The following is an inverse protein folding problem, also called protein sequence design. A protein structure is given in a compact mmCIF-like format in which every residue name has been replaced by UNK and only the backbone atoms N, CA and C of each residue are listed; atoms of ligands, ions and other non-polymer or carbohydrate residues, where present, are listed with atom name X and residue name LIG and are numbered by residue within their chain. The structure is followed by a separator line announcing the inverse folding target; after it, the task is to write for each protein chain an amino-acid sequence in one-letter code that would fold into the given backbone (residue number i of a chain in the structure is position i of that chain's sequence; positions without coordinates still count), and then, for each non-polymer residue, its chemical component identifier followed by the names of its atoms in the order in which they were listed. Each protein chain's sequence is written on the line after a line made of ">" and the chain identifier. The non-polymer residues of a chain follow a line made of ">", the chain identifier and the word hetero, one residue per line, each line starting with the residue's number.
data_IF_958167038876
#
_entry.id   IF_958167038876
#
_cell.length_a   1.000
_cell.length_b   1.000
_cell.length_c   1.000
_cell.angle_alpha   90.00
_cell.angle_beta   90.00
_cell.angle_gamma   90.00
#
_symmetry.space_group_name_H-M   'P 1'
#
loop_
_entity.id
_entity.type
_entity.pdbx_description
1 polymer ?
#
# COMPACT_ATOMS: atom_id res chain seq x y z
N UNK A 1 43.78 50.64 4.32
CA UNK A 1 43.80 49.16 4.49
C UNK A 1 42.65 48.93 4.61
N UNK A 2 42.02 48.91 3.18
CA UNK A 2 40.39 48.50 2.62
C UNK A 2 40.24 47.04 2.67
N UNK A 3 39.70 46.83 3.59
CA UNK A 3 39.00 45.52 3.21
C UNK A 3 37.97 45.70 2.47
N UNK A 4 38.07 44.64 1.08
CA UNK A 4 37.20 44.38 0.46
C UNK A 4 36.10 43.50 0.98
N UNK A 5 34.72 43.88 1.04
CA UNK A 5 33.85 42.99 1.51
C UNK A 5 33.61 42.31 -0.14
N UNK A 6 33.35 41.40 0.12
CA UNK A 6 33.00 39.87 -0.96
C UNK A 6 31.53 40.32 -0.99
N UNK A 7 30.91 40.71 -1.78
CA UNK A 7 29.43 40.98 -1.53
C UNK A 7 29.51 39.52 -2.45
N UNK A 8 28.46 38.10 -1.66
CA UNK A 8 28.19 36.98 -1.99
C UNK A 8 27.20 37.45 -2.99
N UNK A 9 27.31 37.89 -4.57
CA UNK A 9 26.77 37.39 -5.63
C UNK A 9 25.40 36.09 -5.57
N UNK A 10 24.77 36.66 -5.15
CA UNK A 10 23.66 35.51 -5.34
C UNK A 10 23.26 34.87 -6.33
N UNK A 11 24.16 33.79 -6.51
CA UNK A 11 23.61 32.97 -7.71
C UNK A 11 22.04 32.41 -8.07
N UNK A 12 21.17 32.66 -9.10
CA UNK A 12 19.49 32.46 -9.04
C UNK A 12 19.63 31.50 -8.91
N UNK A 13 18.04 31.59 -8.54
CA UNK A 13 17.10 30.53 -8.27
C UNK A 13 16.79 30.46 -6.73
N UNK A 14 16.39 28.95 -6.62
CA UNK A 14 15.77 29.09 -5.06
C UNK A 14 16.52 28.04 -4.16
N UNK A 15 17.02 28.68 -3.23
CA UNK A 15 17.61 27.93 -2.12
C UNK A 15 17.30 27.25 -1.50
N UNK A 16 17.64 26.05 -0.62
CA UNK A 16 17.32 25.44 0.04
C UNK A 16 17.46 23.83 0.56
N UNK A 17 17.48 23.04 1.49
CA UNK A 17 17.95 21.95 1.93
C UNK A 17 17.30 20.77 0.89
N UNK A 18 17.55 19.94 -0.14
CA UNK A 18 16.83 18.79 -0.20
C UNK A 18 16.41 17.83 0.60
N UNK A 19 15.36 17.50 -0.06
CA UNK A 19 14.19 16.41 0.96
C UNK A 19 14.04 15.62 -0.10
N UNK A 20 14.58 14.08 0.31
CA UNK A 20 13.70 13.29 -0.32
C UNK A 20 12.32 12.71 0.51
N UNK A 21 11.61 12.43 -0.29
CA UNK A 21 9.84 11.87 -0.33
C UNK A 21 9.42 11.20 -1.22
N UNK A 22 10.15 10.53 -2.40
CA UNK A 22 9.91 9.49 -2.54
C UNK A 22 9.26 7.85 -2.03
N UNK A 23 9.29 8.22 -0.80
CA UNK A 23 8.59 7.33 0.45
C UNK A 23 7.81 7.94 1.49
N UNK A 24 7.01 6.70 1.88
CA UNK A 24 5.77 7.51 3.02
C UNK A 24 7.31 8.14 4.81
N UNK A 25 8.10 7.92 4.30
CA UNK A 25 9.02 8.84 5.52
C UNK A 25 9.23 10.03 5.65
N UNK A 26 9.40 10.20 4.15
CA UNK A 26 9.98 11.80 3.56
C UNK A 26 9.14 13.54 4.19
N UNK A 27 8.06 12.72 4.21
CA UNK A 27 7.23 14.14 4.62
C UNK A 27 6.91 14.58 5.66
N UNK A 28 7.81 14.27 7.11
CA UNK A 28 7.47 14.47 8.14
C UNK A 28 8.51 15.09 9.00
N UNK A 29 9.64 15.78 7.91
CA UNK A 29 10.59 16.52 8.72
C UNK A 29 10.93 17.25 7.76
N UNK A 30 9.76 18.24 7.09
CA UNK A 30 10.06 19.30 6.45
C UNK A 30 10.60 20.47 6.78
N UNK A 31 11.74 21.18 6.58
CA UNK A 31 11.66 23.14 7.04
C UNK A 31 11.27 24.10 5.81
N UNK A 32 10.88 25.09 6.45
CA UNK A 32 10.63 26.60 5.58
C UNK A 32 12.02 26.62 4.62
N UNK A 33 11.31 26.33 2.93
CA UNK A 33 12.29 26.84 2.25
C UNK A 33 13.24 25.56 1.60
N UNK A 34 12.58 24.06 1.96
CA UNK A 34 13.27 23.26 1.43
C UNK A 34 13.05 22.73 0.15
N UNK A 35 13.78 22.37 -0.28
CA UNK A 35 13.74 21.61 -2.28
C UNK A 35 13.34 20.18 -2.04
N UNK A 36 11.47 20.16 -1.95
CA UNK A 36 11.32 18.58 -1.76
C UNK A 36 11.41 17.72 -3.41
N UNK A 37 11.53 16.47 -3.10
CA UNK A 37 11.93 15.39 -4.52
C UNK A 37 10.73 14.32 -4.50
N UNK A 38 9.62 13.90 -4.88
CA UNK A 38 8.64 12.87 -4.93
C UNK A 38 8.78 12.34 -6.23
N UNK A 39 7.95 10.99 -6.41
CA UNK A 39 8.46 10.68 -7.56
C UNK A 39 6.44 9.45 -7.05
N UNK A 40 5.76 10.24 -7.89
CA UNK A 40 4.42 10.22 -7.71
C UNK A 40 3.54 11.25 -8.71
N UNK A 41 2.36 10.14 -9.89
CA UNK A 41 1.82 11.55 -10.46
C UNK A 41 0.69 12.08 -9.32
N UNK A 42 -0.11 12.69 -9.95
CA UNK A 42 -1.19 13.60 -9.45
C UNK A 42 -0.93 14.01 -8.45
N UNK A 43 -0.43 14.93 -8.23
CA UNK A 43 -0.08 15.47 -6.39
C UNK A 43 -1.47 15.75 -6.01
N UNK A 44 -2.07 15.10 -4.71
CA UNK A 44 -3.24 15.32 -4.47
C UNK A 44 -3.20 16.50 -3.23
N UNK A 45 -4.26 16.87 -3.23
CA UNK A 45 -4.70 17.99 -2.13
C UNK A 45 -4.05 17.91 -0.99
N UNK A 46 -4.35 16.71 0.18
CA UNK A 46 -3.72 16.50 1.00
C UNK A 46 -2.39 16.36 1.05
N UNK A 47 -1.31 16.59 0.03
CA UNK A 47 0.05 16.42 -0.33
C UNK A 47 0.71 17.77 0.05
N UNK A 48 -0.53 17.88 -1.03
CA UNK A 48 0.09 20.13 -1.51
C UNK A 48 -0.54 20.39 -0.13
N UNK A 49 -1.29 20.35 0.86
CA UNK A 49 -1.12 21.15 1.93
C UNK A 49 -0.22 20.71 2.83
N UNK A 50 0.20 19.85 3.25
CA UNK A 50 1.67 19.30 3.62
C UNK A 50 2.58 20.19 3.64
N UNK A 51 2.84 20.13 2.47
CA UNK A 51 4.40 21.15 1.72
C UNK A 51 3.72 22.61 1.71
N UNK A 52 2.52 23.07 1.69
CA UNK A 52 2.87 24.76 1.92
C UNK A 52 2.65 25.05 3.48
N UNK A 53 2.42 23.91 4.54
CA UNK A 53 2.10 23.94 5.88
C UNK A 53 3.62 23.99 6.13
N UNK A 54 4.47 23.65 6.01
CA UNK A 54 6.07 23.49 5.92
C UNK A 54 6.60 24.59 4.95
N UNK A 55 6.10 25.51 4.48
CA UNK A 55 6.59 26.68 3.42
C UNK A 55 8.04 26.25 2.17
N UNK A 56 7.87 24.86 2.07
CA UNK A 56 8.59 24.61 1.50
C UNK A 56 9.03 25.38 0.18
N UNK A 57 9.86 25.70 -0.57
CA UNK A 57 10.48 26.23 -1.79
C UNK A 57 9.97 26.07 -2.77
N UNK A 58 10.36 24.37 -3.22
CA UNK A 58 9.80 24.39 -4.27
C UNK A 58 9.53 22.42 -3.82
N UNK A 59 8.91 22.12 -5.38
CA UNK A 59 8.69 20.53 -5.60
C UNK A 59 8.78 20.43 -6.69
N UNK A 60 10.27 19.20 -6.59
CA UNK A 60 10.48 18.54 -7.96
C UNK A 60 9.70 16.92 -7.61
N UNK A 61 9.39 16.85 -8.76
CA UNK A 61 8.40 15.54 -9.18
C UNK A 61 9.30 14.63 -10.53
N UNK A 62 9.81 13.35 -10.54
CA UNK A 62 10.31 12.71 -11.57
C UNK A 62 9.32 12.12 -12.24
N UNK A 63 7.45 12.29 -11.76
CA UNK A 63 6.20 11.94 -12.79
C UNK A 63 5.80 13.32 -12.97
N UNK A 64 4.37 13.24 -14.02
CA UNK A 64 4.03 14.93 -14.05
C UNK A 64 3.58 15.21 -12.48
N UNK A 65 2.88 15.64 -12.22
CA UNK A 65 1.95 16.95 -11.17
C UNK A 65 0.61 16.61 -11.28
N UNK A 66 0.43 16.26 -12.80
CA UNK A 66 -0.80 17.09 -13.05
C UNK A 66 -0.86 15.81 -14.49
N UNK A 67 -1.15 14.79 -14.62
CA UNK A 67 -1.28 13.74 -15.57
C UNK A 67 -2.87 14.27 -16.57
N UNK A 68 -3.29 15.19 -15.97
CA UNK A 68 -4.72 15.68 -17.14
C UNK A 68 -5.61 13.90 -17.24
N UNK A 69 -5.38 13.22 -15.83
CA UNK A 69 -6.42 11.95 -16.39
C UNK A 69 -7.35 12.46 -15.38
N UNK A 70 -6.45 13.34 -13.97
CA UNK A 70 -7.54 12.83 -12.82
C UNK A 70 -7.71 14.95 -12.25
N UNK A 71 -8.53 15.53 -12.24
CA UNK A 71 -8.92 17.19 -11.91
C UNK A 71 -8.48 17.08 -10.75
N UNK A 72 -7.40 17.46 -10.25
CA UNK A 72 -6.61 17.28 -8.81
C UNK A 72 -5.96 19.07 -8.52
N UNK A 73 -6.08 19.47 -7.71
CA UNK A 73 -6.16 20.62 -7.24
C UNK A 73 -4.97 20.83 -6.55
N UNK A 74 -4.10 19.67 -6.51
CA UNK A 74 -2.67 20.11 -5.59
C UNK A 74 -1.60 20.62 -6.47
N UNK A 75 -1.38 20.97 -7.91
CA UNK A 75 -0.54 21.82 -8.26
C UNK A 75 -1.18 23.35 -8.31
N UNK A 76 -2.48 23.54 -8.52
CA UNK A 76 -2.88 25.25 -8.85
C UNK A 76 -2.92 25.62 -6.96
N UNK A 77 -2.67 24.94 -5.59
CA UNK A 77 -2.76 25.35 -4.48
C UNK A 77 -1.55 25.15 -4.39
N UNK A 78 -0.34 24.56 -4.82
CA UNK A 78 0.99 24.34 -4.74
C UNK A 78 1.50 26.31 -5.52
N UNK A 79 1.09 26.68 -6.51
CA UNK A 79 1.41 27.54 -7.22
C UNK A 79 0.93 28.99 -6.45
N UNK A 80 -0.24 29.09 -6.28
CA UNK A 80 -0.88 29.79 -5.48
C UNK A 80 -0.52 30.17 -4.21
N UNK A 81 0.35 29.44 -3.69
CA UNK A 81 1.09 29.70 -2.34
C UNK A 81 2.77 29.52 -3.04
N UNK A 82 2.63 30.42 -4.40
CA UNK A 82 4.05 30.67 -4.28
C UNK A 82 5.45 29.62 -4.17
N UNK A 83 4.85 28.38 -4.26
CA UNK A 83 5.92 27.24 -4.45
C UNK A 83 6.35 27.06 -5.77
N UNK A 84 7.40 26.69 -6.49
CA UNK A 84 8.04 26.14 -7.34
C UNK A 84 7.94 24.96 -7.71
N UNK A 85 6.89 24.72 -8.70
CA UNK A 85 6.55 23.35 -9.28
C UNK A 85 7.70 22.67 -10.27
N UNK A 86 8.41 21.88 -10.59
CA UNK A 86 9.08 20.93 -11.45
C UNK A 86 8.80 19.47 -11.46
N UNK A 87 7.86 19.18 -12.60
CA UNK A 87 7.88 18.11 -13.30
C UNK A 87 9.21 16.87 -14.39
N UNK A 88 8.35 15.74 -14.54
CA UNK A 88 8.94 15.08 -15.32
C UNK A 88 10.71 15.36 -15.09
N UNK A 89 11.15 15.10 -14.27
CA UNK A 89 12.40 14.94 -13.90
C UNK A 89 13.19 13.99 -14.23
N UNK A 90 14.45 13.97 -14.46
CA UNK A 90 15.21 13.04 -14.50
C UNK A 90 15.06 11.72 -13.81
N UNK A 91 14.48 10.54 -13.74
CA UNK A 91 13.91 9.40 -13.01
C UNK A 91 14.88 8.85 -12.36
N UNK A 92 16.47 9.15 -11.99
CA UNK A 92 17.91 8.97 -11.72
C UNK A 92 17.84 9.76 -10.15
N UNK A 93 17.14 11.09 -10.81
CA UNK A 93 17.30 11.84 -9.73
C UNK A 93 17.20 11.76 -7.87
N UNK A 94 16.19 10.95 -7.52
CA UNK A 94 16.19 10.63 -6.37
C UNK A 94 17.45 9.56 -5.90
N UNK A 95 18.03 9.24 -6.69
CA UNK A 95 19.06 8.40 -6.33
C UNK A 95 20.28 8.99 -6.25
N UNK A 96 20.25 10.14 -6.96
CA UNK A 96 21.84 11.30 -6.59
C UNK A 96 21.61 12.32 -5.74
N UNK A 97 19.92 12.63 -5.09
CA UNK A 97 20.02 13.31 -3.80
C UNK A 97 20.73 12.82 -2.49
N UNK A 98 20.83 14.02 -2.18
CA UNK A 98 21.34 13.72 0.01
C UNK A 98 20.78 14.47 0.28
N UNK A 99 20.16 13.83 1.03
CA UNK A 99 18.68 13.99 1.96
C UNK A 99 19.27 14.96 3.07
N UNK A 100 18.94 16.57 2.93
CA UNK A 100 19.12 17.37 4.11
C UNK A 100 20.66 17.95 3.59
N UNK A 101 21.06 17.85 2.53
CA UNK A 101 22.14 18.90 1.67
C UNK A 101 21.63 19.88 0.92
N UNK A 102 22.02 21.25 1.36
CA UNK A 102 21.87 22.85 0.71
C UNK A 102 22.12 22.13 -0.63
N UNK A 103 20.59 22.54 -1.50
CA UNK A 103 20.83 22.70 -2.74
C UNK A 103 20.38 24.43 -3.68
N UNK A 104 19.98 23.70 -4.57
CA UNK A 104 19.51 25.12 -5.03
C UNK A 104 18.98 24.79 -6.82
N UNK A 105 17.50 24.93 -6.96
CA UNK A 105 16.68 25.19 -7.98
C UNK A 105 16.64 26.38 -8.82
N UNK A 106 17.21 26.27 -10.30
CA UNK A 106 17.63 27.48 -11.13
C UNK A 106 17.28 26.71 -12.53
N UNK A 107 16.13 27.12 -13.56
CA UNK A 107 15.33 26.96 -14.74
C UNK A 107 15.39 25.53 -14.81
N UNK A 108 14.78 24.87 -13.61
CA UNK A 108 14.59 23.51 -13.52
C UNK A 108 15.26 22.29 -13.22
N UNK A 109 16.62 22.78 -13.08
CA UNK A 109 17.34 22.23 -12.75
C UNK A 109 18.14 21.99 -11.30
N UNK A 110 18.22 20.98 -10.72
CA UNK A 110 18.49 20.61 -8.81
C UNK A 110 19.98 20.69 -9.16
N UNK A 111 20.42 21.70 -8.50
CA UNK A 111 22.19 21.86 -8.71
C UNK A 111 23.13 21.75 -6.86
N UNK A 112 23.83 21.48 -6.82
CA UNK A 112 24.37 21.21 -5.99
C UNK A 112 26.05 21.75 -5.98
N UNK A 113 26.38 23.49 -5.75
CA UNK A 113 26.88 24.15 -6.42
C UNK A 113 26.55 24.40 -7.25
N UNK A 114 27.95 24.27 -8.67
CA UNK A 114 27.40 24.26 -10.41
C UNK A 114 27.05 22.98 -10.97
N UNK A 115 26.94 22.08 -10.17
CA UNK A 115 27.00 20.86 -10.95
C UNK A 115 25.45 19.92 -10.28
N UNK A 116 24.40 20.03 -11.73
CA UNK A 116 23.19 19.79 -11.63
C UNK A 116 23.12 17.96 -11.83
N UNK A 117 22.22 17.88 -10.92
CA UNK A 117 22.06 15.96 -10.45
C UNK A 117 20.66 15.59 -11.26
N UNK A 118 20.07 16.98 -11.24
CA UNK A 118 18.64 16.29 -12.22
C UNK A 118 18.24 17.71 -12.96
N UNK A 119 17.28 17.13 -14.10
CA UNK A 119 16.54 18.79 -14.72
C UNK A 119 15.15 18.45 -14.80
N UNK A 120 14.38 18.99 -14.89
CA UNK A 120 13.03 18.86 -15.11
C UNK A 120 12.35 19.64 -15.67
N UNK A 121 10.62 20.00 -15.65
CA UNK A 121 10.47 21.14 -16.62
C UNK A 121 9.10 21.74 -15.94
N UNK A 122 9.06 23.08 -15.59
CA UNK A 122 8.95 23.87 -14.79
C UNK A 122 7.13 24.04 -15.14
N UNK A 123 6.44 23.52 -14.16
CA UNK A 123 4.86 24.39 -14.70
C UNK A 123 4.53 24.58 -13.79
N UNK A 124 4.46 25.97 -14.80
CA UNK A 124 3.26 27.44 -14.89
C UNK A 124 2.04 26.94 -14.59
N UNK A 125 1.41 28.20 -14.00
CA UNK A 125 -0.30 27.99 -13.58
C UNK A 125 -1.44 27.81 -14.99
N UNK A 126 -0.59 28.45 -16.11
CA UNK A 126 -1.54 28.21 -17.34
C UNK A 126 -1.85 26.70 -17.77
N UNK A 127 -0.25 26.26 -18.15
CA UNK A 127 -0.90 24.60 -17.84
C UNK A 127 -1.28 23.99 -16.63
N UNK A 128 -1.12 24.53 -14.89
CA UNK A 128 -2.11 23.60 -14.63
C UNK A 128 -3.34 23.64 -14.35
N UNK A 129 -3.84 24.98 -14.88
CA UNK A 129 -5.18 25.32 -15.12
C UNK A 129 -6.02 24.31 -16.33
N UNK A 130 -4.88 24.81 -17.57
CA UNK A 130 -5.61 23.93 -18.56
C UNK A 130 -5.60 22.52 -18.42
N UNK A 131 -5.22 21.77 -17.90
CA UNK A 131 -4.77 20.48 -17.26
C UNK A 131 -5.96 19.87 -16.67
N UNK A 132 -6.04 20.67 -15.48
CA UNK A 132 -7.67 20.54 -14.69
C UNK A 132 -8.39 20.86 -15.22
N UNK A 133 -8.58 21.65 -16.14
CA UNK A 133 -10.25 21.75 -16.53
C UNK A 133 -10.18 20.53 -17.68
N UNK A 134 -9.38 20.25 -18.64
CA UNK A 134 -9.48 19.02 -19.47
C UNK A 134 -9.86 17.88 -18.88
N UNK A 135 -8.94 17.52 -17.35
CA UNK A 135 -9.44 16.35 -16.86
C UNK A 135 -10.64 16.33 -15.90
N UNK A 136 -11.29 17.76 -15.98
CA UNK A 136 -12.74 18.10 -15.46
C UNK A 136 -13.63 17.72 -16.10
N UNK A 137 -13.56 18.18 -17.75
CA UNK A 137 -14.25 17.55 -18.74
C UNK A 137 -13.98 15.84 -19.12
N UNK A 138 -13.06 15.64 -19.20
CA UNK A 138 -13.01 14.01 -19.25
C UNK A 138 -13.63 12.95 -18.36
N UNK A 139 -13.35 13.79 -17.08
CA UNK A 139 -14.41 12.85 -15.78
C UNK A 139 -16.08 12.98 -16.18
N UNK A 140 -16.27 14.01 -16.54
CA UNK A 140 -17.59 13.96 -16.94
C UNK A 140 -18.18 13.10 -17.80
N UNK A 141 -17.41 12.89 -18.79
CA UNK A 141 -17.48 12.12 -19.94
C UNK A 141 -17.49 10.48 -19.55
N UNK A 142 -16.29 9.93 -18.78
CA UNK A 142 -16.30 9.01 -18.22
C UNK A 142 -17.14 8.03 -17.46
N UNK A 143 -17.43 9.31 -16.59
CA UNK A 143 -19.21 8.74 -15.62
C UNK A 143 -19.99 8.90 -16.17
N UNK A 144 -20.25 9.47 -17.34
CA UNK A 144 -21.60 9.16 -18.15
C UNK A 144 -21.59 7.53 -18.65
N UNK A 145 -20.32 7.23 -19.12
CA UNK A 145 -20.14 5.68 -19.77
C UNK A 145 -20.15 4.90 -18.74
N UNK A 146 -19.31 5.38 -17.39
CA UNK A 146 -19.48 4.43 -16.64
C UNK A 146 -21.13 3.72 -16.29
N UNK A 147 -21.34 5.22 -15.83
CA UNK A 147 -22.83 5.36 -15.36
C UNK A 147 -24.23 4.19 -16.63
N UNK A 148 -23.79 4.30 -17.29
CA UNK A 148 -24.31 3.22 -18.60
C UNK A 148 -23.88 1.71 -18.71
N UNK A 149 -22.92 1.97 -18.57
CA UNK A 149 -22.24 0.62 -18.35
C UNK A 149 -22.18 -0.30 -17.19
N UNK A 150 -22.63 0.89 -16.18
CA UNK A 150 -23.41 0.07 -15.09
C UNK A 150 -24.64 -0.18 -14.97
N UNK A 151 -25.43 0.31 -15.03
CA UNK A 151 -26.87 0.17 -15.56
C UNK A 151 -26.91 -1.18 -16.80
N UNK A 152 -26.53 -1.34 -17.50
CA UNK A 152 -26.55 -2.47 -18.08
C UNK A 152 -26.03 -3.68 -17.58
N UNK A 153 -24.77 -3.85 -17.10
CA UNK A 153 -24.46 -4.45 -16.29
C UNK A 153 -25.34 -5.18 -15.23
N UNK A 154 -25.84 -4.31 -14.46
CA UNK A 154 -26.68 -4.31 -13.51
C UNK A 154 -28.01 -5.31 -14.37
N UNK A 155 -28.37 -4.65 -15.60
CA UNK A 155 -29.59 -5.52 -16.37
C UNK A 155 -29.75 -7.28 -16.65
N UNK A 156 -28.18 -7.26 -16.95
CA UNK A 156 -27.92 -8.74 -17.69
C UNK A 156 -27.54 -9.69 -16.64
N UNK A 157 -26.91 -9.20 -15.18
CA UNK A 157 -25.49 -9.86 -14.50
C UNK A 157 -26.98 -9.58 -12.89
N UNK A 158 -27.81 -8.91 -12.78
CA UNK A 158 -28.88 -9.01 -11.74
C UNK A 158 -29.19 -10.72 -10.67
N UNK A 159 -29.65 -11.64 -11.27
CA UNK A 159 -29.56 -12.87 -11.12
C UNK A 159 -28.51 -13.20 -10.00
N UNK A 160 -27.04 -13.00 -10.95
CA UNK A 160 -26.13 -13.09 -10.31
C UNK A 160 -25.54 -12.04 -8.94
N UNK A 161 -25.57 -11.15 -9.11
CA UNK A 161 -25.57 -10.41 -8.22
C UNK A 161 -26.60 -10.33 -7.19
N UNK A 162 -28.11 -10.63 -7.30
CA UNK A 162 -28.58 -10.57 -6.12
C UNK A 162 -28.74 -12.21 -5.90
N UNK A 163 -28.99 -12.87 -6.33
CA UNK A 163 -29.48 -14.16 -6.19
C UNK A 163 -28.13 -15.45 -5.79
N UNK A 164 -27.07 -14.85 -6.43
CA UNK A 164 -26.26 -15.72 -6.60
C UNK A 164 -26.14 -16.22 -8.28
N UNK A 165 -26.77 -16.89 -8.99
CA UNK A 165 -27.04 -17.57 -10.16
C UNK A 165 -25.94 -17.60 -10.90
N UNK A 166 -25.92 -18.94 -11.18
CA UNK A 166 -24.54 -19.12 -12.03
C UNK A 166 -23.31 -18.94 -11.27
N UNK A 167 -23.32 -18.87 -9.59
CA UNK A 167 -22.35 -18.95 -8.89
C UNK A 167 -21.77 -20.53 -9.18
N UNK A 168 -20.33 -21.10 -8.69
CA UNK A 168 -20.39 -22.65 -9.42
C UNK A 168 -20.35 -22.92 -7.58
N UNK A 169 -20.49 -24.52 -7.82
CA UNK A 169 -20.71 -24.98 -6.29
C UNK A 169 -19.23 -25.84 -6.73
N UNK A 170 -18.56 -25.63 -5.42
CA UNK A 170 -17.14 -26.13 -4.67
C UNK A 170 -16.90 -27.20 -3.73
N UNK A 171 -16.35 -27.66 -3.53
CA UNK A 171 -16.17 -28.75 -2.60
C UNK A 171 -15.02 -28.07 -1.88
N UNK A 172 -15.21 -27.31 -1.28
CA UNK A 172 -14.76 -25.99 -0.57
C UNK A 172 -15.24 -25.05 0.76
N UNK A 173 -15.46 -25.79 1.76
CA UNK A 173 -16.55 -24.99 2.80
C UNK A 173 -15.70 -23.49 3.40
N UNK A 174 -16.64 -22.61 2.89
CA UNK A 174 -16.39 -21.42 2.97
C UNK A 174 -16.80 -20.77 3.88
N UNK A 175 -18.56 -21.40 4.36
CA UNK A 175 -19.21 -20.86 5.47
C UNK A 175 -18.82 -20.42 6.91
N UNK A 176 -18.98 -19.09 7.26
CA UNK A 176 -18.68 -18.03 8.34
C UNK A 176 -16.99 -18.42 8.68
N UNK A 177 -15.95 -18.89 7.36
CA UNK A 177 -14.53 -18.21 7.30
C UNK A 177 -14.15 -17.48 6.95
N UNK A 178 -12.77 -16.93 7.14
CA UNK A 178 -12.13 -15.81 6.46
C UNK A 178 -11.48 -16.40 4.93
N UNK A 179 -12.06 -15.94 4.14
CA UNK A 179 -11.14 -15.99 2.98
C UNK A 179 -10.39 -15.25 2.05
N UNK A 180 -8.92 -15.74 1.79
CA UNK A 180 -8.18 -14.36 1.34
C UNK A 180 -8.04 -14.77 -0.16
N UNK A 181 -8.49 -13.45 -1.15
CA UNK A 181 -8.54 -13.66 -2.61
C UNK A 181 -7.30 -13.23 -2.62
N UNK A 182 -6.35 -14.23 -3.33
CA UNK A 182 -5.01 -13.41 -4.19
C UNK A 182 -4.94 -13.16 -5.59
N UNK A 183 -4.78 -11.85 -6.16
CA UNK A 183 -4.81 -11.76 -7.52
C UNK A 183 -3.38 -11.30 -7.74
N UNK A 184 -3.32 -11.00 -9.44
CA UNK A 184 -2.28 -10.46 -9.68
C UNK A 184 -1.60 -8.66 -9.33
N UNK A 185 -0.86 -8.73 -8.87
CA UNK A 185 -0.01 -7.19 -8.38
C UNK A 185 1.68 -7.26 -8.38
N UNK A 186 1.87 -6.13 -8.70
CA UNK A 186 3.48 -6.28 -8.96
C UNK A 186 4.13 -6.06 -7.14
N UNK A 187 2.87 -6.04 -6.61
CA UNK A 187 3.96 -6.14 -4.76
C UNK A 187 3.02 -7.16 -3.96
N UNK A 188 3.12 -8.22 -4.93
CA UNK A 188 2.51 -9.22 -4.51
C UNK A 188 3.39 -9.95 -3.61
N UNK A 189 4.53 -10.60 -3.74
CA UNK A 189 5.48 -11.21 -2.63
C UNK A 189 5.82 -10.11 -0.80
N UNK A 190 5.85 -8.78 -1.13
CA UNK A 190 5.55 -8.08 -0.08
C UNK A 190 4.42 -7.63 0.76
N UNK A 191 3.30 -8.14 0.24
CA UNK A 191 1.87 -7.80 0.23
C UNK A 191 1.61 -9.42 1.53
N UNK A 192 2.14 -10.45 0.73
CA UNK A 192 2.06 -11.78 1.13
C UNK A 192 2.85 -12.36 2.75
N UNK A 193 4.11 -11.61 2.22
CA UNK A 193 4.92 -11.44 4.04
C UNK A 193 4.19 -10.70 5.02
N UNK A 194 3.64 -9.62 4.41
CA UNK A 194 3.14 -8.67 5.62
C UNK A 194 1.51 -9.66 6.35
N UNK A 195 1.06 -10.13 5.41
CA UNK A 195 0.07 -10.88 5.79
C UNK A 195 -0.08 -12.62 6.45
N UNK A 196 1.70 -13.13 6.77
CA UNK A 196 2.10 -14.61 7.25
C UNK A 196 1.11 -14.51 8.63
N UNK A 197 1.34 -13.37 9.36
CA UNK A 197 0.65 -13.66 10.81
C UNK A 197 -0.78 -13.70 10.59
N UNK A 198 -1.75 -13.13 9.92
CA UNK A 198 -2.94 -13.18 9.48
C UNK A 198 -3.44 -14.90 9.48
N UNK A 199 -2.80 -15.35 8.54
CA UNK A 199 -2.96 -16.59 7.32
C UNK A 199 -2.53 -17.43 8.86
N UNK A 200 -1.46 -17.33 9.37
CA UNK A 200 -0.83 -18.73 10.14
C UNK A 200 -2.40 -18.45 11.08
N UNK A 201 -2.64 -17.54 12.14
CA UNK A 201 -4.15 -17.19 13.02
C UNK A 201 -4.53 -17.83 12.28
N UNK A 202 -5.86 -17.27 11.47
CA UNK A 202 -6.84 -17.84 10.93
C UNK A 202 -7.22 -19.02 9.94
N UNK A 203 -6.04 -19.09 9.22
CA UNK A 203 -5.93 -20.31 8.39
C UNK A 203 -7.01 -20.09 7.21
N UNK A 204 -6.93 -19.00 6.47
CA UNK A 204 -8.51 -18.70 5.62
C UNK A 204 -8.01 -19.01 4.68
N UNK A 205 -9.29 -19.51 4.22
CA UNK A 205 -9.92 -20.52 2.81
C UNK A 205 -8.76 -19.68 1.60
N UNK A 206 -7.89 -19.93 0.68
CA UNK A 206 -7.28 -19.12 -0.28
C UNK A 206 -8.01 -19.50 -1.27
N UNK A 207 -8.14 -18.24 -1.93
CA UNK A 207 -8.30 -18.36 -3.71
C UNK A 207 -7.50 -17.73 -4.68
N UNK A 208 -7.04 -18.34 -5.34
CA UNK A 208 -5.65 -18.05 -6.28
C UNK A 208 -6.22 -17.54 -7.46
N UNK A 209 -5.96 -16.28 -8.07
CA UNK A 209 -6.65 -15.67 -9.19
C UNK A 209 -5.41 -15.91 -10.25
N UNK A 210 -5.61 -16.39 -11.60
CA UNK A 210 -4.50 -16.40 -12.65
C UNK A 210 -3.35 -16.45 -11.92
N UNK A 211 -2.08 -15.90 -12.82
CA UNK A 211 -0.81 -16.18 -12.12
C UNK A 211 -0.41 -15.95 -10.92
N UNK A 212 -1.31 -15.02 -9.99
CA UNK A 212 -0.80 -15.51 -8.52
C UNK A 212 -0.91 -16.71 -8.02
N UNK A 213 -1.77 -17.99 -8.12
CA UNK A 213 -1.61 -18.88 -7.99
C UNK A 213 -0.12 -19.71 -8.16
N UNK A 214 0.77 -19.29 -9.13
CA UNK A 214 2.48 -19.56 -8.81
C UNK A 214 2.69 -18.91 -7.70
N UNK A 215 2.89 -17.81 -7.50
CA UNK A 215 3.43 -17.04 -6.51
C UNK A 215 2.98 -17.71 -5.53
N UNK A 216 1.63 -17.74 -5.27
CA UNK A 216 1.50 -18.42 -3.36
C UNK A 216 2.06 -19.57 -3.40
N UNK A 217 1.89 -20.83 -4.48
CA UNK A 217 2.44 -22.05 -3.74
C UNK A 217 4.24 -21.46 -3.99
N UNK A 218 4.96 -20.72 -4.58
CA UNK A 218 6.57 -20.97 -4.10
C UNK A 218 6.72 -20.05 -3.03
N UNK A 219 5.44 -19.54 -2.17
CA UNK A 219 5.74 -18.95 -0.70
C UNK A 219 5.32 -20.18 0.11
N UNK A 220 4.61 -21.57 -0.64
CA UNK A 220 4.20 -22.33 0.48
C UNK A 220 3.14 -22.57 0.82
N UNK A 221 2.01 -21.76 0.30
CA UNK A 221 0.65 -21.55 0.28
C UNK A 221 0.20 -22.49 -0.57
N UNK A 222 -1.29 -22.52 -0.15
CA UNK A 222 -1.70 -23.97 -1.47
C UNK A 222 -3.35 -23.59 -1.66
N UNK A 223 -3.66 -22.85 -2.55
CA UNK A 223 -4.78 -22.36 -2.77
C UNK A 223 -6.13 -23.75 -2.86
N UNK A 224 -6.89 -23.17 -2.39
CA UNK A 224 -8.05 -24.56 -2.23
C UNK A 224 -8.80 -24.39 -3.44
N UNK A 225 -8.98 -23.25 -3.76
CA UNK A 225 -9.86 -22.86 -5.45
C UNK A 225 -9.15 -21.94 -5.95
N UNK A 226 -8.62 -22.06 -7.06
CA UNK A 226 -8.12 -21.33 -8.20
C UNK A 226 -9.26 -21.10 -9.83
N UNK A 227 -9.11 -19.62 -9.52
CA UNK A 227 -9.86 -18.90 -10.67
C UNK A 227 -9.06 -18.39 -11.89
N UNK A 228 -9.85 -18.25 -13.03
CA UNK A 228 -8.98 -17.93 -14.15
C UNK A 228 -8.30 -18.26 -15.14
N UNK A 229 -7.93 -17.60 -16.51
CA UNK A 229 -7.31 -18.14 -17.31
C UNK A 229 -6.08 -19.51 -17.19
N UNK A 230 -6.53 -20.68 -17.56
CA UNK A 230 -5.24 -21.57 -17.24
C UNK A 230 -4.03 -21.46 -18.25
N UNK A 231 -4.09 -20.53 -19.07
CA UNK A 231 -3.03 -20.40 -19.87
C UNK A 231 -1.91 -19.06 -18.71
N UNK A 232 -2.55 -18.83 -17.77
CA UNK A 232 -1.57 -18.07 -17.21
C UNK A 232 -0.91 -18.60 -15.98
N UNK A 233 -1.46 -19.78 -15.30
CA UNK A 233 -1.01 -20.30 -14.16
C UNK A 233 -0.52 -21.80 -15.23
N UNK A 234 1.10 -22.12 -13.62
CA UNK A 234 1.83 -23.57 -13.76
C UNK A 234 0.89 -24.89 -13.93
N UNK A 235 1.03 -25.60 -14.85
CA UNK A 235 0.50 -26.96 -15.57
C UNK A 235 0.17 -27.85 -14.10
N UNK A 236 1.55 -27.46 -13.31
CA UNK A 236 2.08 -28.38 -12.21
C UNK A 236 0.72 -27.68 -10.94
N UNK A 237 0.38 -26.31 -11.34
CA UNK A 237 -0.48 -26.29 -10.15
C UNK A 237 -1.91 -26.32 -10.13
N UNK A 238 -2.17 -26.25 -11.75
CA UNK A 238 -3.56 -26.76 -12.47
C UNK A 238 -3.54 -28.12 -11.75
N UNK A 239 -2.77 -28.82 -11.83
CA UNK A 239 -3.12 -30.31 -11.59
C UNK A 239 -3.01 -30.67 -9.77
N UNK A 240 -2.95 -29.80 -9.18
CA UNK A 240 -3.08 -29.90 -7.50
C UNK A 240 -4.44 -29.93 -6.98
N UNK A 241 -4.51 -30.16 -5.77
CA UNK A 241 -6.18 -30.90 -4.97
C UNK A 241 -6.71 -29.45 -5.54
N UNK A 242 -6.38 -27.99 -5.91
CA UNK A 242 -7.63 -27.30 -5.85
C UNK A 242 -8.69 -27.35 -6.67
N UNK A 243 -9.85 -26.55 -6.46
CA UNK A 243 -11.20 -26.75 -7.27
C UNK A 243 -10.64 -25.90 -8.38
N UNK A 244 -10.49 -25.93 -9.73
CA UNK A 244 -10.16 -25.18 -10.71
C UNK A 244 -11.58 -24.48 -11.24
N UNK A 245 -11.77 -23.36 -11.41
CA UNK A 245 -12.82 -22.37 -11.72
C UNK A 245 -12.66 -21.30 -12.74
N UNK A 246 -13.08 -21.99 -13.95
CA UNK A 246 -12.74 -20.84 -15.28
C UNK A 246 -13.74 -20.10 -15.73
N UNK A 247 -13.46 -18.85 -15.68
CA UNK A 247 -14.75 -17.31 -16.11
C UNK A 247 -15.21 -18.03 -17.29
N UNK A 248 -16.66 -17.48 -18.14
CA UNK A 248 -16.80 -18.17 -18.78
C UNK A 248 -17.96 -16.86 -19.06
N UNK A 249 -18.01 -16.61 -20.41
CA UNK A 249 -19.37 -16.00 -21.13
C UNK A 249 -20.80 -16.34 -20.49
N UNK A 250 -21.59 -15.52 -20.24
CA UNK A 250 -23.18 -15.89 -20.12
C UNK A 250 -23.96 -16.86 -21.20
N UNK A 251 -23.60 -16.92 -22.15
CA UNK A 251 -23.49 -18.48 -22.84
C UNK A 251 -22.83 -20.01 -22.02
N UNK A 252 -22.11 -19.89 -21.26
CA UNK A 252 -21.31 -20.63 -20.94
C UNK A 252 -19.69 -21.24 -21.55
N UNK A 253 -19.55 -20.45 -22.59
CA UNK A 253 -17.88 -20.34 -23.00
C UNK A 253 -16.99 -20.65 -21.92
N UNK A 254 -16.04 -20.67 -21.92
CA UNK A 254 -14.69 -20.76 -21.05
C UNK A 254 -13.47 -20.98 -22.21
N UNK A 255 -12.78 -19.77 -22.02
CA UNK A 255 -11.69 -19.55 -22.66
C UNK A 255 -10.84 -20.45 -21.47
N UNK A 256 -9.49 -21.12 -22.47
CA UNK A 256 -8.83 -22.21 -21.75
C UNK A 256 -9.23 -23.48 -21.64
N UNK A 257 -10.71 -23.86 -22.28
CA UNK A 257 -11.22 -25.20 -21.69
C UNK A 257 -10.58 -26.00 -22.41
N UNK A 258 -9.94 -26.18 -23.16
CA UNK A 258 -8.82 -26.95 -24.05
C UNK A 258 -7.93 -27.43 -23.46
N UNK A 259 -6.81 -26.22 -22.67
CA UNK A 259 -6.07 -26.69 -21.84
C UNK A 259 -6.18 -27.25 -20.89
N UNK A 260 -7.41 -27.24 -19.99
CA UNK A 260 -7.71 -28.19 -18.84
C UNK A 260 -8.22 -29.53 -19.29
N UNK A 261 -8.65 -29.81 -20.17
CA UNK A 261 -8.75 -31.02 -20.89
C UNK A 261 -7.79 -32.09 -21.41
N UNK A 262 -6.55 -31.35 -22.34
CA UNK A 262 -5.39 -31.47 -22.24
C UNK A 262 -4.56 -31.77 -21.38
N UNK A 263 -4.64 -31.35 -20.29
CA UNK A 263 -4.18 -31.30 -18.79
C UNK A 263 -5.08 -32.71 -17.85
N UNK A 264 -5.98 -33.26 -18.29
CA UNK A 264 -6.85 -34.18 -17.70
C UNK A 264 -7.35 -33.54 -16.50
N UNK A 265 -7.26 -32.26 -15.86
CA UNK A 265 -7.98 -31.96 -14.74
C UNK A 265 -9.38 -31.76 -14.84
N UNK A 266 -10.27 -31.56 -13.59
CA UNK A 266 -11.44 -31.36 -13.60
C UNK A 266 -11.98 -29.64 -13.45
N UNK A 267 -12.49 -29.50 -14.17
CA UNK A 267 -13.16 -27.83 -13.63
C UNK A 267 -14.20 -27.75 -13.85
N UNK A 268 -15.04 -26.63 -13.26
CA UNK A 268 -16.43 -25.85 -13.25
C UNK A 268 -16.05 -24.90 -13.94
N UNK A 269 -17.06 -24.61 -14.31
CA UNK A 269 -17.18 -22.95 -15.26
C UNK A 269 -17.93 -21.84 -14.17
N UNK A 270 -17.55 -20.55 -14.26
CA UNK A 270 -18.26 -19.58 -13.76
C UNK A 270 -19.06 -18.59 -14.95
N UNK A 271 -20.21 -18.76 -15.41
CA UNK A 271 -20.45 -18.20 -16.51
C UNK A 271 -21.24 -16.84 -15.75
N UNK A 272 -20.32 -15.42 -16.27
CA UNK A 272 -20.69 -13.85 -16.09
C UNK A 272 -20.43 -13.18 -17.20
N UNK A 273 -20.92 -11.99 -17.42
CA UNK A 273 -20.36 -10.58 -18.28
C UNK A 273 -19.38 -10.13 -18.02
N UNK A 274 -18.57 -10.81 -16.58
CA UNK A 274 -17.37 -10.10 -16.01
C UNK A 274 -16.14 -11.24 -16.83
N UNK A 275 -15.24 -10.60 -17.12
CA UNK A 275 -13.73 -11.63 -17.42
C UNK A 275 -12.89 -11.29 -16.11
N UNK A 276 -13.05 -10.57 -15.39
CA UNK A 276 -12.46 -10.18 -13.90
C UNK A 276 -12.02 -11.59 -13.30
N UNK A 277 -11.02 -12.06 -12.97
CA UNK A 277 -11.40 -13.31 -12.41
C UNK A 277 -11.14 -13.01 -11.06
N UNK A 278 -10.67 -11.54 -10.44
CA UNK A 278 -10.64 -11.14 -9.09
C UNK A 278 -12.23 -10.96 -8.59
N UNK A 279 -13.37 -10.30 -9.41
CA UNK A 279 -14.34 -10.35 -9.65
C UNK A 279 -15.22 -11.80 -9.23
N UNK A 280 -14.80 -12.20 -10.19
CA UNK A 280 -15.67 -13.97 -9.74
C UNK A 280 -15.24 -14.41 -8.17
N UNK A 281 -14.11 -13.95 -8.10
CA UNK A 281 -13.66 -14.58 -6.50
C UNK A 281 -14.41 -14.23 -5.45
N UNK A 282 -14.19 -12.70 -5.25
CA UNK A 282 -15.05 -12.01 -4.76
C UNK A 282 -16.48 -12.69 -4.57
N UNK A 283 -17.32 -12.75 -5.59
CA UNK A 283 -18.52 -13.07 -5.77
C UNK A 283 -18.86 -14.85 -5.43
N UNK A 284 -17.84 -15.10 -5.07
CA UNK A 284 -17.64 -16.61 -5.15
C UNK A 284 -17.70 -17.20 -3.46
N UNK A 285 -17.16 -16.37 -2.93
CA UNK A 285 -16.84 -16.08 -1.75
C UNK A 285 -17.99 -15.65 -0.58
N UNK A 286 -18.46 -14.41 -1.26
CA UNK A 286 -19.69 -13.94 -0.75
C UNK A 286 -20.47 -14.95 -1.00
N UNK A 287 -21.03 -15.85 -1.60
CA UNK A 287 -22.14 -16.40 -1.98
C UNK A 287 -21.85 -17.36 -1.29
N UNK A 288 -20.86 -18.42 -0.89
CA UNK A 288 -20.68 -19.31 -0.13
C UNK A 288 -20.30 -19.13 1.09
N UNK A 289 -21.08 -17.46 1.40
CA UNK A 289 -21.07 -17.51 3.41
C UNK A 289 -20.02 -17.42 3.73
N UNK A 290 -18.75 -16.72 3.05
CA UNK A 290 -17.41 -15.78 4.01
C UNK A 290 -17.88 -14.99 4.88
N UNK A 291 -17.55 -15.06 6.12
CA UNK A 291 -17.93 -13.58 7.29
C UNK A 291 -16.63 -13.03 6.74
N UNK A 292 -15.85 -13.17 6.28
CA UNK A 292 -14.43 -12.00 5.97
C UNK A 292 -13.40 -12.38 4.65
N UNK A 293 -13.45 -11.54 4.08
CA UNK A 293 -13.10 -11.46 2.88
C UNK A 293 -11.56 -10.46 2.60
N UNK A 294 -10.35 -10.69 2.64
CA UNK A 294 -9.31 -9.90 2.35
C UNK A 294 -9.09 -10.30 0.96
N UNK A 295 -9.08 -9.19 0.52
CA UNK A 295 -8.49 -8.55 -1.09
C UNK A 295 -6.80 -8.43 -1.13
N UNK A 296 -5.94 -9.37 -1.33
CA UNK A 296 -4.62 -9.09 -1.84
C UNK A 296 -4.70 -9.15 -3.25
N UNK A 297 -5.07 -7.71 -3.85
CA UNK A 297 -4.66 -7.44 -4.91
C UNK A 297 -5.78 -6.19 -5.74
N UNK A 298 -5.62 -5.55 -6.55
CA UNK A 298 -6.74 -4.83 -7.52
C UNK A 298 -6.87 -3.59 -6.23
N UNK A 299 -7.08 -2.41 -5.88
CA UNK A 299 -8.27 -1.89 -5.06
C UNK A 299 -9.06 -1.09 -5.85
N UNK A 300 -10.37 -0.97 -5.49
CA UNK A 300 -10.77 -0.02 -6.35
C UNK A 300 -11.47 1.12 -5.17
N UNK A 301 -10.39 2.30 -5.66
CA UNK A 301 -11.23 3.24 -4.57
C UNK A 301 -11.59 4.53 -5.79
N UNK A 302 -11.78 5.37 -5.13
CA UNK A 302 -12.88 6.63 -5.88
C UNK A 302 -11.70 7.36 -6.43
N UNK A 303 -10.75 7.36 -6.34
CA UNK A 303 -9.63 7.85 -7.18
C UNK A 303 -9.29 7.09 -8.78
N UNK A 304 -9.12 5.60 -8.63
CA UNK A 304 -8.99 5.36 -9.35
C UNK A 304 -10.21 5.24 -10.46
N UNK A 305 -11.34 5.37 -9.72
CA UNK A 305 -12.92 5.21 -10.31
C UNK A 305 -12.81 6.55 -11.69
N UNK A 306 -12.23 7.69 -10.94
CA UNK A 306 -12.30 8.71 -11.72
C UNK A 306 -10.36 9.13 -12.28
N UNK A 307 -10.33 8.17 -12.55
CA UNK A 307 -8.71 8.26 -13.42
C UNK A 307 -9.26 6.91 -14.75
N UNK A 308 -9.18 8.21 -15.60
CA UNK A 308 -9.55 7.93 -17.03
C UNK A 308 -8.27 6.86 -17.43
N UNK A 309 -7.47 6.74 -17.11
CA UNK A 309 -6.44 5.89 -18.31
C UNK A 309 -6.38 4.79 -17.25
N UNK A 310 -7.16 4.70 -15.82
CA UNK A 310 -6.79 3.19 -15.12
C UNK A 310 -8.31 2.04 -15.66
N UNK A 311 -8.12 1.03 -16.80
CA UNK A 311 -9.10 0.20 -17.61
C UNK A 311 -9.67 -0.58 -16.73
N UNK A 312 -9.07 -1.04 -14.76
CA UNK A 312 -9.66 -1.97 -13.75
C UNK A 312 -10.79 -1.18 -13.37
N UNK A 313 -11.56 -0.08 -13.63
CA UNK A 313 -12.63 0.80 -13.32
C UNK A 313 -13.69 0.01 -13.97
N UNK A 314 -14.18 -1.16 -13.75
CA UNK A 314 -15.27 -2.29 -15.07
C UNK A 314 -16.45 -1.91 -14.02
N UNK A 315 -17.72 -1.74 -14.56
CA UNK A 315 -18.75 -1.83 -13.63
C UNK A 315 -18.87 -3.10 -12.67
N UNK A 316 -18.63 -4.37 -13.02
CA UNK A 316 -17.83 -5.53 -12.65
C UNK A 316 -17.22 -5.64 -10.70
N UNK A 317 -16.23 -4.47 -11.26
CA UNK A 317 -15.20 -4.45 -10.45
C UNK A 317 -15.74 -3.41 -9.27
N UNK A 318 -16.76 -2.71 -9.57
CA UNK A 318 -17.83 -1.63 -8.27
C UNK A 318 -18.55 -2.53 -7.74
N UNK A 319 -19.26 -3.15 -8.42
CA UNK A 319 -20.81 -3.74 -8.10
C UNK A 319 -20.05 -5.41 -7.47
N UNK A 320 -19.17 -6.12 -7.81
CA UNK A 320 -18.50 -7.34 -6.61
C UNK A 320 -18.42 -6.19 -5.31
N UNK A 321 -17.59 -5.65 -5.54
CA UNK A 321 -16.86 -4.82 -4.09
C UNK A 321 -18.31 -4.66 -2.89
N UNK A 322 -19.06 -3.72 -3.89
CA UNK A 322 -20.48 -3.77 -3.19
C UNK A 322 -21.22 -4.80 -2.65
N UNK A 323 -21.51 -5.94 -3.22
CA UNK A 323 -22.21 -7.32 -2.74
C UNK A 323 -21.58 -7.37 -1.86
N UNK A 324 -20.11 -7.53 -1.78
CA UNK A 324 -19.44 -8.07 -0.47
C UNK A 324 -19.57 -6.77 0.74
N UNK A 325 -19.33 -5.63 0.10
CA UNK A 325 -19.81 -4.50 0.93
C UNK A 325 -18.69 -4.44 2.50
N UNK A 326 -18.71 -4.72 3.17
CA UNK A 326 -18.57 -4.69 4.94
C UNK A 326 -17.81 -5.90 5.21
N UNK A 327 -17.83 -6.84 4.46
CA UNK A 327 -17.17 -7.92 4.50
C UNK A 327 -16.09 -7.81 4.32
N UNK A 328 -15.77 -6.94 2.75
CA UNK A 328 -14.21 -6.94 2.26
C UNK A 328 -13.67 -6.17 3.07
N UNK A 329 -12.51 -6.54 2.89
CA UNK A 329 -11.06 -6.12 3.84
C UNK A 329 -9.73 -5.98 2.82
N UNK A 330 -9.09 -4.40 2.80
CA UNK A 330 -8.10 -4.55 1.68
C UNK A 330 -7.06 -5.13 2.71
N UNK A 331 -5.70 -6.16 1.76
CA UNK A 331 -4.92 -6.90 2.48
C UNK A 331 -4.08 -6.04 3.49
N UNK A 332 -3.89 -4.58 2.82
CA UNK A 332 -2.76 -3.57 3.82
C UNK A 332 -3.46 -3.35 4.97
N UNK A 333 -4.81 -3.19 4.83
CA UNK A 333 -5.43 -2.97 5.99
C UNK A 333 -5.18 -4.17 7.18
N UNK A 334 -5.27 -5.26 6.69
CA UNK A 334 -5.31 -6.35 7.88
C UNK A 334 -3.47 -6.19 7.70
N UNK A 335 -2.59 -5.97 7.41
CA UNK A 335 -1.08 -5.95 7.88
C UNK A 335 -0.88 -5.16 8.44
N UNK A 336 -1.66 -3.67 8.73
CA UNK A 336 -1.46 -2.91 9.57
C UNK A 336 -1.70 -3.15 10.85
N UNK A 337 -3.00 -3.83 11.26
CA UNK A 337 -3.40 -4.63 12.25
C UNK A 337 -2.33 -5.47 13.03
N UNK A 338 -1.80 -5.91 11.92
CA UNK A 338 -0.60 -7.07 12.53
C UNK A 338 0.55 -6.08 12.81
N UNK A 339 1.13 -5.06 12.27
CA UNK A 339 2.28 -4.53 12.63
C UNK A 339 2.13 -4.38 14.13
N UNK A 340 3.07 -5.38 14.86
CA UNK A 340 3.70 -5.20 16.17
C UNK A 340 4.41 -3.81 15.86
N UNK A 341 4.21 -2.90 16.43
CA UNK A 341 4.82 -1.75 16.94
C UNK A 341 6.49 -2.86 17.75
N UNK A 342 7.36 -2.53 16.55
CA UNK A 342 8.43 -3.06 17.34
C UNK A 342 8.77 -1.73 18.28
N UNK A 343 8.52 -1.50 19.54
CA UNK A 343 9.06 -1.02 20.59
C UNK A 343 10.13 -1.70 20.79
N UNK A 344 11.03 -1.72 20.17
CA UNK A 344 12.40 -2.49 20.30
C UNK A 344 13.12 -2.26 21.58
N UNK A 345 12.62 -1.94 22.33
CA UNK A 345 13.29 -1.36 24.32
C UNK A 345 12.71 -2.49 24.90
N UNK A 346 11.69 -3.02 24.82
CA UNK A 346 11.26 -3.69 26.41
C UNK A 346 11.91 -4.96 26.78
N UNK A 347 12.29 -5.70 25.83
CA UNK A 347 13.51 -6.78 25.99
C UNK A 347 14.65 -6.31 26.29
N UNK A 348 15.26 -5.11 26.01
CA UNK A 348 16.67 -4.50 26.68
C UNK A 348 16.58 -4.00 28.03
N UNK A 349 15.53 -3.58 28.27
CA UNK A 349 14.84 -2.86 29.69
C UNK A 349 14.29 -4.28 30.87
N UNK A 350 14.09 -5.56 30.23
CA UNK A 350 13.73 -6.97 31.16
C UNK A 350 15.62 -7.00 30.83
N UNK A 351 16.20 -7.53 30.15
CA UNK A 351 17.79 -7.94 30.22
C UNK A 351 18.76 -7.05 31.03
N UNK A 352 18.24 -5.66 31.42
CA UNK A 352 19.05 -4.38 32.16
C UNK A 352 18.17 -4.98 33.67
N UNK A 353 17.27 -5.83 33.67
CA UNK A 353 16.29 -5.61 34.67
C UNK A 353 17.28 -6.67 35.36
N UNK A 354 17.40 -7.97 34.62
CA UNK A 354 18.05 -9.15 34.94
C UNK A 354 19.47 -8.76 35.76
N UNK A 355 20.05 -8.26 34.93
CA UNK A 355 21.66 -7.63 34.83
C UNK A 355 21.64 -7.07 36.64
N UNK A 356 20.90 -6.37 36.57
CA UNK A 356 20.63 -5.18 37.56
C UNK A 356 20.80 -6.22 38.84
N UNK A 357 19.74 -7.45 38.91
CA UNK A 357 19.54 -8.08 39.80
C UNK A 357 20.33 -9.44 40.24
N UNK A 358 21.13 -9.85 39.09
CA UNK A 358 22.46 -10.31 39.08
C UNK A 358 23.36 -9.75 40.34
N UNK A 359 23.90 -8.13 39.67
CA UNK A 359 25.00 -6.89 40.70
C UNK A 359 24.40 -7.31 41.78
N UNK A 360 23.62 -7.23 41.94
CA UNK A 360 22.80 -6.83 43.43
C UNK A 360 22.96 -8.12 44.12
N UNK A 361 22.69 -9.67 43.64
CA UNK A 361 22.55 -10.45 44.54
C UNK A 361 24.36 -10.66 44.25
N UNK A 362 24.98 -10.49 43.64
CA UNK A 362 26.62 -10.58 43.50
C UNK A 362 27.08 -10.00 44.80
N UNK A 363 27.02 -8.65 45.01
CA UNK A 363 26.93 -7.79 45.96
C UNK A 363 26.82 -7.80 47.18
N UNK A 364 25.49 -8.74 47.59
CA UNK A 364 24.98 -8.69 48.82
C UNK A 364 25.92 -10.18 48.94
N UNK A 365 26.13 -11.64 48.01
CA UNK A 365 26.87 -12.50 48.24
C UNK A 365 28.60 -12.33 48.78
N UNK A 366 28.97 -11.10 48.36
CA UNK A 366 30.70 -10.87 47.97
C UNK A 366 30.56 -9.88 49.21
N UNK A 367 29.72 -9.03 49.82
CA UNK A 367 30.09 -8.36 51.00
C UNK A 367 29.88 -9.03 52.58
N UNK A 368 29.04 -10.43 52.50
CA UNK A 368 28.80 -11.03 53.19
C UNK A 368 29.44 -12.37 53.38
N UNK A 369 30.27 -12.53 54.27
CA UNK A 369 31.28 -14.26 54.16
C UNK A 369 29.85 -15.20 54.00
N UNK A 370 30.61 -16.63 53.81
CA UNK A 370 29.19 -17.70 53.64
C UNK A 370 28.16 -17.98 54.61
N UNK A 371 28.19 -17.34 56.29
CA UNK A 371 27.05 -17.44 56.67
C UNK A 371 25.70 -15.89 57.13
N UNK A 372 26.67 -14.97 56.62
CA UNK A 372 25.57 -13.84 56.44
C UNK A 372 24.55 -13.45 55.32
N UNK A 373 24.50 -14.48 54.56
CA UNK A 373 24.01 -14.38 52.92
C UNK A 373 21.89 -14.00 53.27
N UNK A 374 21.98 -14.90 54.05
CA UNK A 374 20.36 -15.17 54.32
C UNK A 374 19.73 -14.38 54.86
N UNK A 375 20.72 -13.37 56.40
CA UNK A 375 20.66 -12.89 57.29
C UNK A 375 20.15 -11.29 56.51
N UNK A 376 21.04 -10.96 55.65
CA UNK A 376 21.18 -9.75 54.85
C UNK A 376 20.44 -9.81 54.10
N UNK A 377 19.67 -10.74 53.27
CA UNK A 377 18.87 -10.92 52.31
C UNK A 377 17.49 -10.27 53.00
N UNK A 378 16.97 -10.95 54.15
CA UNK A 378 15.92 -10.89 54.76
C UNK A 378 15.92 -9.32 55.35
N UNK A 379 17.12 -8.83 55.65
CA UNK A 379 17.38 -7.46 56.56
C UNK A 379 17.21 -6.37 55.34
N UNK A 380 17.69 -6.42 53.62
CA UNK A 380 17.53 -5.53 52.35
C UNK A 380 15.72 -5.78 52.19
N UNK A 381 15.51 -7.08 52.11
CA UNK A 381 14.14 -7.19 51.52
C UNK A 381 12.85 -6.19 52.86
N UNK A 382 13.58 -6.43 53.78
CA UNK A 382 12.71 -5.60 55.03
C UNK A 382 12.68 -3.96 55.31
N UNK A 383 13.98 -3.46 54.32
CA UNK A 383 14.23 -1.96 54.69
C UNK A 383 13.95 -1.63 53.39
N UNK A 384 13.49 -2.52 52.16
CA UNK A 384 13.15 -2.50 51.02
C UNK A 384 11.25 -2.16 51.41
N UNK A 385 10.35 -2.83 52.09
CA UNK A 385 9.34 -3.19 52.49
C UNK A 385 8.84 -1.69 53.18
N UNK A 386 9.68 -1.41 54.47
CA UNK A 386 9.94 0.09 55.01
C UNK A 386 9.76 0.96 54.48
N UNK A 387 10.33 1.37 53.36
CA UNK A 387 10.91 2.70 52.65
C UNK A 387 9.48 2.67 51.47
N UNK A 388 9.01 1.40 50.88
CA UNK A 388 7.89 1.31 50.32
C UNK A 388 6.42 1.57 50.96
N UNK A 389 6.47 1.19 52.32
CA UNK A 389 4.91 1.76 53.09
C UNK A 389 5.20 3.58 53.07
N UNK A 390 6.32 4.18 53.98
CA UNK A 390 6.89 5.41 53.86
C UNK A 390 6.39 6.22 52.64
N UNK A 391 6.51 5.34 51.39
CA UNK A 391 6.48 6.45 49.93
C UNK A 391 4.56 6.24 49.72
N UNK A 392 4.12 5.49 50.72
CA UNK A 392 2.38 5.46 50.34
C UNK A 392 1.75 5.83 51.53
N UNK A 393 2.39 6.00 52.81
CA UNK A 393 1.60 6.69 53.49
C UNK A 393 1.50 8.61 53.09
#
# INVERSE_FOLDING_TARGET
>A
MWGMIFSRTDTPGIHGHTRDCTGNRGASRLDEGDIVVIDMPDINRALAQKFIDAKVGAVVDTEPLSTGNVPNFGPQMLLDAGIVLVENADPELPSKLKNGKKGRLDDGKVLYGDRSIGKGEILDEETAVERFTDAREALVDHMEALTGNTAEFVRTEAPLLVDGLGVPDVDVDMDDRKVLVVSPDPHIDEKLKSLRYFIREYDPVIIGVDQAVDVLVKHGYRPRVIIGDPELIASENLRGPASVILPADPDGHAAGLERIQDLGVGAVTFPAASDDATDLALLLADYHGASMVVNLGPTVDLERVFDTAVADSTPSALLSRLKVGGRLVDSSSVAELYRVSRSGGGWLWAIIGVIIAVVVIVLIAGLSGPDGFVDNLVDSWNNIAVRFQDLFS
#
